data_IF_497223471286
#
_entry.id   IF_497223471286
#
_cell.length_a   1.000
_cell.length_b   1.000
_cell.length_c   1.000
_cell.angle_alpha   90.00
_cell.angle_beta   90.00
_cell.angle_gamma   90.00
#
_symmetry.space_group_name_H-M   'P 1'
#
loop_
_entity.id
_entity.type
_entity.pdbx_description
1 polymer ?
#
# COMPACT_ATOMS: atom_id res chain seq x y z
N UNK A 1 -12.17 3.52 -5.82
CA UNK A 1 -12.09 2.01 -5.93
C UNK A 1 -12.38 0.94 -4.40
N UNK A 2 -12.77 -0.16 -4.64
CA UNK A 2 -13.37 -1.13 -3.46
C UNK A 2 -12.47 -1.47 -2.29
N UNK A 3 -12.68 -1.61 -1.36
CA UNK A 3 -11.37 -1.74 -0.72
C UNK A 3 -10.76 -3.14 -0.73
N UNK A 4 -11.05 -4.39 -1.35
CA UNK A 4 -10.57 -5.55 -2.35
C UNK A 4 -9.78 -5.22 -3.59
N UNK A 5 -9.74 -4.27 -4.34
CA UNK A 5 -9.60 -4.01 -5.49
C UNK A 5 -7.97 -2.86 -4.80
N UNK A 6 -7.91 -2.22 -3.69
CA UNK A 6 -6.43 -1.20 -3.18
C UNK A 6 -6.22 -3.18 -2.30
N UNK A 7 -6.74 -3.61 -1.78
CA UNK A 7 -5.53 -4.91 -1.01
C UNK A 7 -5.02 -5.76 -2.50
N UNK A 8 -6.04 -6.46 -3.38
CA UNK A 8 -5.27 -6.68 -4.91
C UNK A 8 -4.10 -5.76 -5.19
N UNK A 9 -4.21 -4.94 -5.43
CA UNK A 9 -3.25 -3.58 -5.76
C UNK A 9 -1.97 -3.70 -4.85
N UNK A 10 -2.16 -3.76 -3.40
CA UNK A 10 -1.50 -3.79 -2.25
C UNK A 10 -0.17 -5.35 -2.29
N UNK A 11 -1.51 -6.32 -2.58
CA UNK A 11 -0.68 -7.88 -2.61
C UNK A 11 0.20 -7.78 -3.91
N UNK A 12 0.11 -7.38 -4.79
CA UNK A 12 0.69 -7.41 -6.12
C UNK A 12 2.09 -6.17 -5.96
N UNK A 13 2.08 -5.12 -5.55
CA UNK A 13 3.07 -4.20 -4.95
C UNK A 13 3.80 -5.08 -4.15
N UNK A 14 3.46 -6.13 -3.20
CA UNK A 14 4.16 -6.58 -2.13
C UNK A 14 4.31 -7.90 -2.40
N UNK A 15 4.02 -8.67 -3.62
CA UNK A 15 4.33 -9.68 -4.21
C UNK A 15 3.92 -10.74 -3.53
N UNK A 16 3.07 -10.61 -2.86
CA UNK A 16 2.31 -11.31 -2.09
C UNK A 16 0.83 -12.28 -3.05
N UNK A 17 0.34 -13.22 -2.45
CA UNK A 17 -0.64 -14.49 -2.84
C UNK A 17 -1.91 -13.63 -2.30
N UNK A 18 -2.75 -13.33 -3.49
CA UNK A 18 -4.02 -12.69 -3.49
C UNK A 18 -4.57 -13.68 -2.01
N UNK A 19 -5.24 -12.43 -1.23
CA UNK A 19 -6.03 -12.51 -0.38
C UNK A 19 -5.17 -12.63 1.63
N UNK A 20 -3.61 -12.34 1.24
CA UNK A 20 -2.99 -12.34 2.34
C UNK A 20 -3.76 -11.59 3.43
N UNK A 21 -3.22 -10.32 2.90
CA UNK A 21 -3.20 -8.63 3.36
C UNK A 21 -4.66 -8.75 4.11
N UNK A 22 -4.60 -8.24 5.08
CA UNK A 22 -6.38 -7.51 5.87
C UNK A 22 -5.71 -6.18 6.33
N UNK A 23 -7.15 -5.63 6.05
CA UNK A 23 -6.57 -4.30 6.69
C UNK A 23 -6.25 -3.87 7.84
N UNK A 24 -6.74 -4.77 8.74
CA UNK A 24 -5.52 -4.32 10.51
C UNK A 24 -4.30 -4.75 10.38
N UNK A 25 -3.76 -5.78 9.80
CA UNK A 25 -2.24 -5.83 9.56
C UNK A 25 -1.34 -5.00 9.51
N UNK A 26 -0.73 -5.19 10.68
CA UNK A 26 0.59 -3.81 11.11
C UNK A 26 1.36 -3.92 9.69
N UNK A 27 1.59 -2.96 9.20
CA UNK A 27 3.13 -2.69 8.33
C UNK A 27 4.27 -3.18 8.86
N UNK A 28 4.66 -2.93 10.22
CA UNK A 28 5.80 -3.32 10.29
C UNK A 28 6.00 -4.72 10.55
N UNK A 29 5.38 -5.58 10.96
CA UNK A 29 4.88 -7.42 10.72
C UNK A 29 5.19 -7.81 9.11
N UNK A 30 4.95 -7.08 8.36
CA UNK A 30 5.06 -7.02 6.57
C UNK A 30 6.43 -6.82 6.36
N UNK A 31 7.06 -8.41 6.62
CA UNK A 31 8.34 -8.34 5.87
C UNK A 31 8.75 -7.82 4.43
N UNK A 32 7.57 -7.90 3.18
CA UNK A 32 7.68 -7.26 2.17
C UNK A 32 7.02 -5.50 1.66
N UNK A 33 6.94 -5.00 3.07
CA UNK A 33 6.78 -3.63 3.42
C UNK A 33 7.93 -3.25 3.44
N UNK A 34 8.66 -2.97 2.21
CA UNK A 34 10.39 -2.70 2.43
C UNK A 34 10.95 -1.69 1.39
N UNK A 35 11.62 -0.74 1.13
CA UNK A 35 11.85 0.09 0.22
C UNK A 35 11.77 0.14 -1.08
N UNK A 36 11.57 -0.96 -1.69
CA UNK A 36 11.04 -1.30 -3.41
C UNK A 36 9.59 -1.40 -3.01
N UNK A 37 8.55 -1.77 -2.25
CA UNK A 37 7.27 -2.27 -2.76
C UNK A 37 6.82 -0.52 -2.11
N UNK A 38 7.59 0.41 -1.07
CA UNK A 38 7.36 1.89 -1.32
C UNK A 38 7.54 2.70 -2.28
N UNK A 39 8.38 2.41 -2.89
CA UNK A 39 8.71 2.59 -3.99
C UNK A 39 7.53 2.67 -5.45
N UNK A 40 7.16 1.41 -5.52
CA UNK A 40 6.42 1.02 -6.23
C UNK A 40 4.70 1.55 -5.77
N UNK A 41 4.57 1.49 -4.71
CA UNK A 41 3.45 2.52 -4.20
C UNK A 41 3.71 4.00 -4.79
N UNK A 42 4.57 4.80 -4.26
CA UNK A 42 4.56 6.07 -4.62
C UNK A 42 4.31 6.33 -6.51
N UNK A 43 4.52 5.31 -7.41
CA UNK A 43 4.84 5.18 -8.63
C UNK A 43 3.63 5.06 -9.35
N UNK A 44 2.35 4.37 -8.56
CA UNK A 44 1.27 3.66 -8.68
C UNK A 44 0.23 4.86 -8.15
N UNK A 45 0.54 5.33 -7.26
CA UNK A 45 -0.39 7.03 -6.93
C UNK A 45 0.00 7.80 -7.70
N UNK A 46 1.33 8.30 -8.22
CA UNK A 46 1.78 8.79 -9.29
C UNK A 46 1.04 8.97 -10.81
N UNK A 47 0.77 7.65 -11.37
CA UNK A 47 0.11 7.54 -12.52
C UNK A 47 -1.10 7.36 -12.68
N UNK A 48 -1.86 6.33 -11.37
CA UNK A 48 -2.91 5.97 -11.61
C UNK A 48 -3.87 7.23 -11.20
N UNK A 49 -3.46 7.35 -9.97
CA UNK A 49 -4.38 8.67 -9.06
C UNK A 49 -3.55 10.04 -9.78
N UNK A 50 -2.89 10.30 -10.10
CA UNK A 50 -2.19 11.54 -10.69
C UNK A 50 -1.50 12.48 -9.19
N UNK A 51 -1.50 11.99 -8.22
CA UNK A 51 -1.56 12.61 -6.35
C UNK A 51 0.02 12.39 -6.56
N UNK A 52 0.42 12.91 -5.30
CA UNK A 52 1.71 12.70 -5.37
C UNK A 52 2.02 12.28 -3.56
N UNK A 53 2.09 10.89 -3.14
CA UNK A 53 2.58 10.23 -2.08
C UNK A 53 4.13 10.72 -1.50
N UNK A 54 4.38 11.37 -0.66
CA UNK A 54 5.35 11.53 -0.25
C UNK A 54 6.25 10.67 0.87
N UNK A 55 7.16 10.71 1.20
CA UNK A 55 8.08 10.00 1.99
C UNK A 55 7.47 9.94 3.64
N UNK A 56 6.96 11.35 3.74
CA UNK A 56 6.71 11.83 5.51
C UNK A 56 5.08 11.02 5.52
N UNK A 57 4.74 10.99 4.37
CA UNK A 57 3.21 10.05 4.36
C UNK A 57 3.38 8.99 4.65
N UNK A 58 3.99 8.15 3.59
CA UNK A 58 4.51 6.92 3.91
C UNK A 58 5.07 6.27 5.17
N UNK A 59 5.92 7.39 5.42
CA UNK A 59 6.28 7.02 7.24
C UNK A 59 5.64 6.88 8.48
N UNK A 60 4.21 7.49 8.29
CA UNK A 60 2.56 7.67 8.85
C UNK A 60 1.75 6.47 8.82
N UNK A 61 2.26 5.39 8.22
CA UNK A 61 1.23 4.67 8.02
C UNK A 61 1.72 3.69 8.86
N UNK A 62 1.07 3.13 9.29
CA UNK A 62 0.92 1.99 10.58
C UNK A 62 0.50 0.73 9.79
N UNK A 63 -0.98 1.10 9.18
CA UNK A 63 -1.46 -0.49 9.04
C UNK A 63 -1.63 -0.21 7.49
N UNK A 64 -2.37 -1.94 7.05
CA UNK A 64 -2.69 -1.97 5.74
C UNK A 64 -3.79 -0.62 5.42
N UNK A 65 -4.73 -0.64 6.20
CA UNK A 65 -5.92 0.44 6.62
C UNK A 65 -5.85 1.87 5.63
N UNK A 66 -4.29 2.67 6.51
CA UNK A 66 -3.62 3.76 6.35
C UNK A 66 -3.64 4.02 4.92
N UNK A 67 -2.68 2.73 4.05
CA UNK A 67 -2.67 3.25 2.80
C UNK A 67 -4.00 2.90 2.10
N UNK A 68 -5.16 1.91 2.27
CA UNK A 68 -6.40 1.89 1.77
C UNK A 68 -7.09 3.16 1.32
N UNK A 69 -6.71 4.27 2.88
CA UNK A 69 -7.36 5.21 3.19
C UNK A 69 -6.75 6.56 2.22
N UNK A 70 -5.40 6.22 1.95
CA UNK A 70 -4.51 7.32 0.97
C UNK A 70 -5.26 6.94 -0.63
N UNK A 71 -5.74 5.77 -0.50
CA UNK A 71 -6.31 5.32 -1.87
C UNK A 71 -7.86 5.43 -2.53
N UNK A 72 -8.14 6.13 -1.32
CA UNK A 72 -9.53 6.97 -2.13
C UNK A 72 -9.66 8.02 -3.09
#
# INVERSE_FOLDING_TARGET
MTVQEKLEVLEDIMELDEGTLKVEDSLEDIDEWDSMSKLYLVTYVKKEMQKRLTVDEIKNFKTVQDICDYLD
#
